data_IF_675497377253
#
_entry.id   IF_675497377253
#
_cell.length_a   1.000
_cell.length_b   1.000
_cell.length_c   1.000
_cell.angle_alpha   90.00
_cell.angle_beta   90.00
_cell.angle_gamma   90.00
#
_symmetry.space_group_name_H-M   'P 1'
#
loop_
_entity.id
_entity.type
_entity.pdbx_description
1 polymer ?
#
# COMPACT_ATOMS: atom_id res chain seq x y z
N UNK A 1 1.03 0.86 -7.33
CA UNK A 1 2.74 0.91 -7.50
C UNK A 1 2.83 -0.98 -6.00
N UNK A 2 2.97 -0.34 -5.06
CA UNK A 2 3.50 -1.32 -3.69
C UNK A 2 2.91 -2.49 -3.41
N UNK A 3 1.41 -2.66 -3.64
CA UNK A 3 1.00 -4.24 -3.27
C UNK A 3 1.54 -5.56 -4.61
N UNK A 4 1.83 -4.39 -6.14
CA UNK A 4 2.32 -5.45 -7.37
C UNK A 4 3.96 -5.26 -6.87
N UNK A 5 4.06 -4.57 -5.94
CA UNK A 5 5.55 -4.76 -6.30
C UNK A 5 5.91 -5.58 -4.74
N UNK A 6 5.53 -5.65 -3.96
CA UNK A 6 5.54 -6.52 -3.20
C UNK A 6 5.22 -8.43 -3.62
N UNK A 7 4.07 -8.46 -4.55
CA UNK A 7 3.86 -9.19 -5.01
C UNK A 7 4.91 -10.04 -6.16
N UNK A 8 5.31 -9.22 -7.13
CA UNK A 8 6.66 -9.47 -7.88
C UNK A 8 7.86 -9.59 -7.22
N UNK A 9 8.14 -9.13 -6.02
CA UNK A 9 9.12 -9.96 -5.29
C UNK A 9 9.34 -10.53 -3.61
N UNK A 10 8.12 -11.06 -2.99
CA UNK A 10 7.85 -11.60 -2.13
C UNK A 10 8.45 -12.86 -2.19
N UNK A 11 8.49 -13.52 -3.39
CA UNK A 11 9.83 -14.84 -3.62
C UNK A 11 10.78 -14.76 -3.23
N UNK A 12 11.59 -13.48 -4.12
CA UNK A 12 12.89 -13.26 -4.00
C UNK A 12 13.13 -12.64 -2.28
N UNK A 13 12.25 -12.17 -1.60
CA UNK A 13 12.42 -11.46 -0.30
C UNK A 13 12.31 -12.39 0.75
N UNK A 14 11.26 -12.98 0.76
CA UNK A 14 10.87 -13.97 1.71
C UNK A 14 11.58 -15.12 1.74
N UNK A 15 11.09 -16.01 0.90
CA UNK A 15 11.79 -17.38 0.02
C UNK A 15 13.24 -17.45 0.16
N UNK A 16 14.13 -16.45 -0.50
CA UNK A 16 14.90 -16.61 -0.55
C UNK A 16 16.20 -15.51 0.71
N UNK A 17 16.17 -14.87 0.34
CA UNK A 17 16.35 -14.06 1.29
C UNK A 17 16.74 -13.74 2.77
N UNK A 18 15.02 -14.26 3.31
CA UNK A 18 14.69 -15.00 4.53
C UNK A 18 14.89 -15.87 4.71
N UNK A 19 14.70 -17.38 3.79
CA UNK A 19 15.00 -18.53 4.35
C UNK A 19 13.99 -19.04 4.18
N UNK A 20 12.38 -18.54 4.39
CA UNK A 20 11.51 -19.66 4.78
C UNK A 20 11.24 -20.64 3.73
N UNK A 21 11.97 -20.99 2.80
CA UNK A 21 11.22 -21.90 1.56
C UNK A 21 9.72 -22.69 1.73
N UNK A 22 9.38 -23.44 2.59
CA UNK A 22 8.48 -24.01 2.69
C UNK A 22 7.60 -23.26 3.51
N UNK A 23 8.30 -22.38 4.05
CA UNK A 23 7.24 -21.67 5.61
C UNK A 23 6.22 -20.07 4.41
N UNK A 24 7.06 -19.38 3.11
CA UNK A 24 6.92 -18.71 2.07
C UNK A 24 5.14 -18.29 2.43
N UNK A 25 4.28 -19.69 1.88
CA UNK A 25 2.94 -19.35 2.23
C UNK A 25 2.17 -19.07 3.25
N UNK A 26 2.64 -19.22 4.15
CA UNK A 26 2.38 -18.66 5.43
C UNK A 26 2.46 -17.59 5.79
N UNK A 27 3.69 -16.84 5.47
CA UNK A 27 4.27 -15.68 5.29
C UNK A 27 3.57 -14.60 4.58
N UNK A 28 3.13 -14.82 3.24
CA UNK A 28 2.33 -14.73 2.62
C UNK A 28 1.43 -14.61 3.07
N UNK A 29 0.56 -15.45 3.26
CA UNK A 29 -0.95 -15.24 3.88
C UNK A 29 -1.08 -14.92 4.84
N UNK A 30 0.06 -14.13 5.70
CA UNK A 30 0.12 -13.02 6.56
C UNK A 30 -0.36 -12.05 5.86
N UNK A 31 0.44 -11.12 5.44
CA UNK A 31 0.10 -10.22 4.52
C UNK A 31 -1.10 -10.14 3.91
N UNK A 32 -1.47 -11.05 2.96
CA UNK A 32 -2.57 -10.99 2.84
C UNK A 32 -4.02 -10.96 4.04
N UNK A 33 -4.10 -11.40 4.66
CA UNK A 33 -4.60 -11.44 6.52
C UNK A 33 -4.63 -9.86 6.80
N UNK A 34 -3.53 -9.40 6.64
CA UNK A 34 -3.67 -7.68 7.32
C UNK A 34 -4.24 -6.94 6.06
N UNK A 35 -3.93 -7.28 5.15
CA UNK A 35 -5.18 -6.43 3.65
C UNK A 35 -6.39 -6.72 3.82
N UNK A 36 -7.09 -8.24 4.20
CA UNK A 36 -8.06 -8.24 4.46
C UNK A 36 -8.69 -7.50 6.24
N UNK A 37 -8.10 -7.14 6.16
CA UNK A 37 -8.36 -6.82 8.15
C UNK A 37 -8.19 -5.13 7.72
N UNK A 38 -8.10 -4.67 6.83
CA UNK A 38 -8.08 -3.17 6.00
C UNK A 38 -9.50 -2.85 6.22
N UNK A 39 -10.02 -3.88 5.18
CA UNK A 39 -11.76 -3.85 5.20
C UNK A 39 -12.89 -3.93 6.78
N UNK A 40 -12.03 -4.51 7.47
CA UNK A 40 -12.90 -4.65 8.95
C UNK A 40 -12.40 -3.37 9.48
N UNK A 41 -11.71 -3.24 9.38
CA UNK A 41 -10.94 -1.51 10.30
C UNK A 41 -11.46 -0.06 9.88
N UNK A 42 -11.62 -0.24 8.64
CA UNK A 42 -12.29 0.57 7.28
C UNK A 42 -13.73 0.99 7.59
N UNK A 43 -14.35 -0.23 7.89
CA UNK A 43 -15.72 -0.33 8.34
C UNK A 43 -16.09 0.46 9.47
N UNK A 44 -15.38 0.02 10.62
CA UNK A 44 -15.39 0.58 12.02
C UNK A 44 -15.30 2.18 11.97
N UNK A 45 -13.79 2.84 11.31
CA UNK A 45 -13.37 3.66 10.98
C UNK A 45 -13.86 5.16 10.66
N UNK A 46 -13.96 4.41 9.31
CA UNK A 46 -14.84 5.53 8.19
C UNK A 46 -15.87 5.97 8.98
N UNK A 47 -16.56 5.95 9.85
CA UNK A 47 -18.30 6.08 10.30
C UNK A 47 -17.68 6.91 11.19
N UNK A 48 -16.76 7.04 11.63
CA UNK A 48 -16.33 7.94 12.92
C UNK A 48 -15.61 9.47 12.18
N UNK A 49 -14.36 9.13 11.38
CA UNK A 49 -13.08 9.83 11.10
C UNK A 49 -13.76 10.12 9.43
N UNK A 50 -14.49 9.72 8.75
CA UNK A 50 -14.73 9.77 7.24
C UNK A 50 -13.72 9.77 6.57
N UNK A 51 -13.61 8.80 5.16
CA UNK A 51 -13.49 8.53 4.14
C UNK A 51 -12.21 9.31 4.00
N UNK A 52 -11.88 10.82 3.89
CA UNK A 52 -10.76 11.42 3.61
C UNK A 52 -10.05 11.78 4.16
N UNK A 53 -10.24 11.62 5.53
CA UNK A 53 -9.48 12.14 6.94
C UNK A 53 -8.82 10.40 7.15
N UNK A 54 -9.71 9.64 7.35
CA UNK A 54 -9.01 8.02 7.36
C UNK A 54 -7.91 8.34 6.14
N UNK A 55 -8.59 8.10 4.86
CA UNK A 55 -7.60 8.18 3.43
C UNK A 55 -5.81 8.81 3.73
N UNK A 56 -6.21 9.96 4.21
CA UNK A 56 -5.27 10.92 4.45
C UNK A 56 -4.16 10.42 5.33
N UNK A 57 -4.30 10.31 6.68
CA UNK A 57 -4.21 9.20 7.90
C UNK A 57 -3.19 8.28 6.65
N UNK A 58 -4.29 7.29 6.75
CA UNK A 58 -3.05 5.96 5.79
C UNK A 58 -1.85 6.50 5.25
N UNK A 59 -2.26 7.47 4.34
CA UNK A 59 -0.74 7.48 3.40
C UNK A 59 0.01 8.20 4.18
N UNK A 60 0.00 8.96 4.93
CA UNK A 60 0.95 9.76 5.50
C UNK A 60 1.98 8.41 6.78
N UNK A 61 0.78 7.38 7.21
CA UNK A 61 1.35 6.53 8.13
C UNK A 61 2.11 5.41 7.04
N UNK A 62 1.72 5.39 6.06
CA UNK A 62 2.09 4.26 5.19
C UNK A 62 3.53 4.57 5.00
N UNK A 63 3.49 6.03 4.42
CA UNK A 63 4.70 7.01 3.79
C UNK A 63 5.48 6.77 5.18
N UNK A 64 5.44 7.23 5.93
CA UNK A 64 6.50 7.15 7.20
C UNK A 64 6.69 5.48 7.55
N UNK A 65 5.71 4.57 7.98
CA UNK A 65 6.62 3.32 7.95
C UNK A 65 7.48 2.71 6.67
N UNK A 66 6.78 3.34 5.73
CA UNK A 66 7.96 2.63 4.07
C UNK A 66 9.15 3.34 4.19
N UNK A 67 9.21 4.81 5.16
CA UNK A 67 10.88 5.03 5.43
C UNK A 67 11.61 4.59 6.26
N UNK A 68 10.55 4.58 7.35
CA UNK A 68 11.25 3.58 8.41
C UNK A 68 11.74 2.40 7.99
N UNK A 69 11.15 1.48 7.19
CA UNK A 69 11.30 0.24 6.48
C UNK A 69 12.88 0.27 5.79
N UNK A 70 12.97 1.36 4.48
CA UNK A 70 14.09 1.90 4.21
C UNK A 70 15.11 2.41 4.88
N UNK A 71 15.04 3.04 6.21
CA UNK A 71 16.21 3.28 6.90
C UNK A 71 16.85 2.46 7.50
N UNK A 72 16.12 1.30 8.09
CA UNK A 72 16.32 0.25 8.71
C UNK A 72 17.07 -0.52 7.98
N UNK A 73 16.40 -0.60 6.44
CA UNK A 73 17.13 -1.69 5.83
C UNK A 73 18.80 -1.50 4.93
N UNK A 74 18.99 -0.13 4.81
CA UNK A 74 20.52 0.86 4.95
C UNK A 74 21.69 -0.21 5.87
N UNK A 75 21.24 -0.65 7.31
CA UNK A 75 21.97 -1.38 8.68
C UNK A 75 22.22 -2.87 7.79
N UNK A 76 21.34 -3.00 6.92
CA UNK A 76 21.18 -4.80 6.71
C UNK A 76 19.49 -5.09 6.68
N UNK A 77 19.74 -6.33 6.20
CA UNK A 77 17.93 -6.89 6.19
C UNK A 77 17.46 -7.11 8.02
N UNK A 78 16.59 -6.24 8.17
CA UNK A 78 16.11 -6.42 9.20
C UNK A 78 15.48 -7.77 9.53
N UNK A 79 15.19 -8.02 11.23
CA UNK A 79 14.83 -9.45 11.48
C UNK A 79 13.85 -9.40 11.08
N UNK A 80 13.10 -11.18 10.58
CA UNK A 80 12.00 -11.02 9.95
C UNK A 80 10.61 -10.98 10.57
N UNK A 81 10.67 -10.90 12.17
CA UNK A 81 9.34 -10.14 12.75
C UNK A 81 9.51 -9.07 12.19
N UNK A 82 10.24 -8.13 12.38
CA UNK A 82 10.06 -6.47 12.40
C UNK A 82 9.69 -6.13 10.73
N UNK A 83 10.39 -7.06 10.24
CA UNK A 83 10.19 -6.82 8.67
C UNK A 83 8.52 -7.38 8.34
N UNK A 84 8.20 -8.45 8.84
CA UNK A 84 6.93 -8.46 8.44
C UNK A 84 5.68 -8.00 9.49
N UNK A 85 6.02 -7.70 10.32
CA UNK A 85 5.16 -6.05 11.24
C UNK A 85 4.91 -5.37 10.12
N UNK A 86 6.31 -4.35 9.71
CA UNK A 86 6.09 -3.00 8.81
C UNK A 86 5.42 -3.13 7.60
N UNK A 87 5.37 -4.55 7.16
CA UNK A 87 5.12 -5.09 5.79
C UNK A 87 3.82 -5.18 5.85
N UNK A 88 3.34 -5.89 7.01
CA UNK A 88 2.22 -6.08 6.92
C UNK A 88 1.24 -5.00 7.49
N UNK A 89 1.57 -4.27 8.66
CA UNK A 89 0.79 -2.47 8.41
C UNK A 89 0.79 -1.52 7.44
N UNK A 90 2.35 -1.57 6.35
CA UNK A 90 2.24 -0.86 4.84
C UNK A 90 0.99 -1.29 4.14
N UNK A 91 1.09 -2.79 4.20
CA UNK A 91 -0.19 -3.83 3.62
C UNK A 91 -1.53 -3.39 3.53
N UNK A 92 -1.56 -3.56 5.04
CA UNK A 92 -3.29 -3.20 5.57
C UNK A 92 -3.62 -1.44 5.44
N UNK A 93 -2.38 -0.39 5.47
CA UNK A 93 -2.59 0.91 5.12
C UNK A 93 -3.33 0.99 3.67
N UNK A 94 -2.21 0.18 2.88
CA UNK A 94 -2.77 0.11 1.38
C UNK A 94 -4.04 -0.47 1.04
N UNK A 95 -4.82 -1.77 1.60
CA UNK A 95 -6.03 -2.10 1.42
C UNK A 95 -7.10 -0.88 2.21
N UNK A 96 -6.73 -0.37 3.00
CA UNK A 96 -7.75 0.81 3.88
C UNK A 96 -7.86 2.15 2.77
N UNK A 97 -6.83 2.32 2.17
CA UNK A 97 -6.99 3.39 1.14
C UNK A 97 -7.42 3.47 0.08
N UNK A 98 -6.99 1.96 -0.06
CA UNK A 98 -7.69 1.16 -1.84
C UNK A 98 -9.40 1.84 -1.63
N UNK A 99 -9.90 0.95 -0.39
CA UNK A 99 -11.22 1.01 0.06
C UNK A 99 -11.80 2.51 -0.43
N UNK A 100 -11.45 3.48 0.55
CA UNK A 100 -11.50 4.72 0.48
C UNK A 100 -11.74 5.31 -0.57
N UNK A 101 -10.35 5.45 -1.02
CA UNK A 101 -10.66 5.89 -2.60
C UNK A 101 -10.95 5.80 -3.67
N UNK A 102 -11.15 4.42 -4.07
CA UNK A 102 -12.10 3.77 -4.86
C UNK A 102 -13.66 4.00 -4.26
N UNK A 103 -13.97 4.07 -3.38
CA UNK A 103 -15.60 4.65 -2.62
C UNK A 103 -15.86 6.08 -3.14
N UNK A 104 -14.96 6.99 -2.86
CA UNK A 104 -14.78 8.44 -3.04
C UNK A 104 -14.48 8.38 -4.49
N UNK A 105 -14.17 8.18 -5.88
CA UNK A 105 -13.77 8.36 -6.94
C UNK A 105 -14.99 7.74 -7.80
N UNK A 106 -16.20 6.88 -7.14
CA UNK A 106 -17.26 6.18 -7.34
C UNK A 106 -18.49 7.01 -7.45
N UNK A 107 -18.30 7.85 -5.96
CA UNK A 107 -19.36 8.55 -5.73
C UNK A 107 -20.46 10.18 -6.38
N UNK A 108 -19.37 9.88 -7.46
CA UNK A 108 -20.20 10.72 -8.21
C UNK A 108 -20.50 10.12 -9.99
N UNK A 109 -19.93 8.95 -9.76
CA UNK A 109 -20.28 8.23 -11.23
C UNK A 109 -21.37 6.99 -11.23
N UNK A 110 -22.54 7.46 -10.28
CA UNK A 110 -23.66 6.22 -10.32
C UNK A 110 -24.24 5.95 -11.46
N UNK A 111 -24.42 7.13 -12.20
CA UNK A 111 -25.45 6.59 -13.72
C UNK A 111 -24.20 5.89 -14.73
N UNK A 112 -23.14 6.20 -14.74
CA UNK A 112 -21.97 5.49 -15.37
C UNK A 112 -21.11 4.47 -14.67
N UNK A 113 -21.63 4.03 -13.01
CA UNK A 113 -20.84 2.80 -12.52
C UNK A 113 -19.69 2.25 -12.86
N UNK A 114 -20.43 1.26 -14.38
CA UNK A 114 -20.16 0.35 -15.08
C UNK A 114 -19.10 0.73 -16.05
N UNK A 115 -19.07 1.74 -16.42
CA UNK A 115 -17.96 2.42 -17.03
C UNK A 115 -16.72 2.69 -16.69
N UNK A 116 -17.61 3.51 -14.87
CA UNK A 116 -16.20 4.41 -14.14
C UNK A 116 -15.16 2.75 -13.41
N UNK A 117 -16.19 2.26 -13.01
CA UNK A 117 -14.99 0.90 -12.37
C UNK A 117 -14.37 -0.21 -13.46
N UNK A 118 -14.79 0.08 -14.76
CA UNK A 118 -14.06 -1.00 -16.02
C UNK A 118 -12.36 0.33 -15.92
N UNK A 119 -13.22 1.00 -16.04
CA UNK A 119 -11.89 2.35 -16.59
C UNK A 119 -10.73 2.62 -14.90
N UNK A 120 -11.54 3.04 -13.70
CA UNK A 120 -10.62 2.81 -12.76
C UNK A 120 -10.06 1.64 -12.10
N UNK A 121 -10.58 0.21 -12.48
CA UNK A 121 -9.99 -1.14 -11.87
C UNK A 121 -8.66 -1.32 -13.60
N UNK A 122 -9.15 -1.17 -14.72
CA UNK A 122 -8.25 -1.02 -15.64
C UNK A 122 -7.05 -0.04 -15.86
N UNK A 123 -7.05 1.16 -15.30
CA UNK A 123 -5.66 2.25 -14.79
C UNK A 123 -5.07 1.92 -13.95
N UNK A 124 -5.84 1.58 -12.29
CA UNK A 124 -5.27 0.86 -11.25
C UNK A 124 -4.18 -0.77 -11.63
N UNK A 125 -4.75 -1.16 -12.49
CA UNK A 125 -4.12 -2.77 -13.15
C UNK A 125 -2.75 -1.78 -13.54
N UNK A 126 -2.99 -1.50 -14.80
CA UNK A 126 -1.59 -1.01 -15.65
C UNK A 126 -0.96 0.04 -14.65
N UNK A 127 -1.31 1.01 -14.18
CA UNK A 127 -0.54 1.86 -13.83
C UNK A 127 0.17 0.86 -11.96
N UNK A 128 -1.05 0.41 -11.63
CA UNK A 128 0.13 -0.58 -10.60
C UNK A 128 1.41 -1.81 -10.74
N UNK A 129 0.76 -2.31 -12.07
CA UNK A 129 1.42 -3.33 -12.27
C UNK A 129 2.84 -3.01 -13.30
N UNK A 130 2.87 -1.56 -14.11
CA UNK A 130 3.97 -0.77 -14.29
C UNK A 130 5.01 -0.58 -13.22
N UNK A 131 4.81 0.09 -11.95
CA UNK A 131 4.98 0.51 -11.08
C UNK A 131 5.54 -0.71 -10.17
N UNK A 132 4.83 -1.77 -9.89
CA UNK A 132 5.17 -2.77 -9.31
C UNK A 132 6.22 -3.77 -9.79
N UNK A 133 6.82 -3.62 -11.49
CA UNK A 133 7.04 -4.06 -12.15
C UNK A 133 8.67 -3.60 -12.13
N UNK A 134 8.96 -1.79 -12.31
CA UNK A 134 9.71 -1.29 -11.89
C UNK A 134 10.48 -1.77 -10.44
N UNK A 135 9.52 -1.14 -9.35
CA UNK A 135 9.56 -2.04 -7.81
C UNK A 135 10.71 -3.59 -7.77
N UNK A 136 10.04 -4.29 -8.30
CA UNK A 136 10.83 -5.48 -8.12
C UNK A 136 11.64 -5.94 -9.26
N UNK A 137 11.92 -5.28 -10.12
CA UNK A 137 12.86 -5.49 -11.43
C UNK A 137 14.22 -4.80 -10.55
N UNK A 138 13.95 -3.91 -9.51
CA UNK A 138 15.03 -3.24 -8.92
C UNK A 138 15.63 -4.04 -8.11
N UNK A 139 15.21 -5.51 -7.48
CA UNK A 139 15.30 -6.29 -6.42
C UNK A 139 17.20 -6.43 -6.95
N UNK A 140 17.79 -6.06 -5.48
CA UNK A 140 18.93 -5.96 -5.55
C UNK A 140 19.86 -7.16 -4.63
N UNK A 141 18.91 -8.05 -4.15
CA UNK A 141 19.07 -9.05 -3.11
C UNK A 141 18.77 -8.28 -1.80
N UNK A 142 18.72 -7.36 -1.70
CA UNK A 142 17.95 -6.22 -0.36
C UNK A 142 16.59 -6.17 -0.47
N UNK A 143 15.95 -6.17 0.94
CA UNK A 143 14.98 -5.37 0.92
C UNK A 143 14.75 -3.47 0.59
N UNK A 144 15.55 -3.46 0.03
CA UNK A 144 15.81 -1.89 0.48
C UNK A 144 15.19 -1.51 -1.18
N UNK A 145 15.41 -1.67 -2.27
CA UNK A 145 14.42 -1.29 -3.30
C UNK A 145 13.18 -1.04 -3.00
N UNK A 146 12.51 -2.24 -2.62
CA UNK A 146 11.15 -2.37 -2.21
C UNK A 146 10.14 -1.33 -0.88
N UNK A 147 11.47 -1.39 -0.28
CA UNK A 147 10.69 0.30 0.76
C UNK A 147 11.36 1.61 0.57
N UNK A 148 12.10 1.45 -0.34
CA UNK A 148 12.31 3.16 -1.38
C UNK A 148 11.15 3.17 -1.84
N UNK A 149 10.88 1.97 -2.60
CA UNK A 149 9.83 2.19 -3.65
C UNK A 149 8.40 2.20 -3.11
N UNK A 150 8.47 2.00 -2.40
CA UNK A 150 7.16 1.88 -0.91
C UNK A 150 7.05 3.18 -0.87
N UNK A 151 8.34 4.03 -0.42
CA UNK A 151 8.41 5.02 0.35
C UNK A 151 8.27 6.41 -0.84
N UNK A 152 8.43 6.11 -1.98
CA UNK A 152 8.05 6.80 -3.52
C UNK A 152 6.85 6.92 -3.38
N UNK A 153 6.20 5.92 -3.53
CA UNK A 153 4.83 5.56 -3.93
C UNK A 153 3.96 6.30 -3.09
N UNK A 154 4.40 6.24 -1.27
CA UNK A 154 3.61 7.00 -0.61
C UNK A 154 3.66 8.56 -0.45
N UNK A 155 4.87 9.43 -0.81
CA UNK A 155 5.52 10.84 -0.94
C UNK A 155 4.12 11.17 -2.28
N UNK A 156 4.80 10.20 -3.46
CA UNK A 156 3.94 10.44 -4.66
C UNK A 156 2.71 10.66 -4.44
N UNK A 157 1.61 9.79 -3.91
CA UNK A 157 0.23 9.50 -3.44
C UNK A 157 -0.13 11.14 -2.39
N UNK A 158 1.13 11.44 -1.62
CA UNK A 158 0.84 12.65 -0.71
C UNK A 158 1.06 14.09 -1.60
N UNK A 159 2.17 13.83 -2.41
CA UNK A 159 2.21 15.13 -3.61
C UNK A 159 0.72 14.79 -4.59
N UNK A 160 0.07 14.14 -5.40
CA UNK A 160 -1.17 14.11 -5.49
C UNK A 160 -2.33 14.97 -4.59
N UNK A 161 -2.33 13.92 -3.18
CA UNK A 161 -3.45 15.06 -2.38
C UNK A 161 -3.26 15.70 -1.96
N UNK A 162 -1.92 16.64 -2.20
CA UNK A 162 -1.99 18.10 -1.92
C UNK A 162 -2.23 18.98 -2.50
N UNK A 163 -2.08 18.71 -4.05
CA UNK A 163 -2.31 19.45 -5.29
C UNK A 163 -4.13 18.99 -5.61
N UNK A 164 -4.45 18.30 -4.89
CA UNK A 164 -5.76 17.51 -5.47
C UNK A 164 -6.89 18.19 -4.20
N UNK A 165 -6.42 18.35 -3.07
CA UNK A 165 -6.95 19.18 -1.95
C UNK A 165 -6.99 20.29 -1.58
N UNK A 166 -5.98 20.85 -2.62
CA UNK A 166 -5.82 22.61 -2.52
C UNK A 166 -5.07 22.68 -1.01
N UNK A 167 -3.99 21.90 -0.91
CA UNK A 167 -3.43 21.84 0.30
C UNK A 167 -4.07 21.28 1.87
N UNK A 168 -5.62 21.06 1.51
CA UNK A 168 -6.06 21.04 2.58
C UNK A 168 -6.02 19.42 3.30
N UNK A 169 -5.41 19.12 3.95
CA UNK A 169 -5.20 17.39 4.54
C UNK A 169 -6.61 17.43 5.72
N UNK A 170 -7.11 16.47 6.00
CA UNK A 170 -7.69 16.38 7.02
C UNK A 170 -8.72 16.67 7.56
N UNK A 171 -9.56 17.35 6.29
CA UNK A 171 -10.89 18.13 6.66
C UNK A 171 -12.11 16.63 6.92
N UNK A 172 -12.47 16.60 8.09
CA UNK A 172 -13.73 15.82 8.35
C UNK A 172 -14.71 16.50 7.29
N UNK A 173 -14.85 16.20 6.03
CA UNK A 173 -16.43 16.46 5.27
C UNK A 173 -17.20 14.75 4.94
N UNK A 174 -18.31 15.08 5.29
CA UNK A 174 -19.11 14.11 5.29
C UNK A 174 -18.71 12.62 3.92
#
# INVERSE_FOLDING_TARGET
>A
GALFGFIGSAQQILAELYGLGAWFPIAFAGVAVAIALASLVNALMVERLGMRALSHGAVIAFTAISATLAALSLAGPPPLWLFMALLGAAMMLVGLTFANFNALAMAPMAEAAGIASSLIGGATTVIGASLGFVIARAYDGTITPLAVGYTLCGAGCLGLLLVTERGRLMRGGV
#
